data_IF_401833124481
#
_entry.id   IF_401833124481
#
_cell.length_a   1.000
_cell.length_b   1.000
_cell.length_c   1.000
_cell.angle_alpha   90.00
_cell.angle_beta   90.00
_cell.angle_gamma   90.00
#
_symmetry.space_group_name_H-M   'P 1'
#
loop_
_entity.id
_entity.type
_entity.pdbx_description
1 polymer ?
#
# COMPACT_ATOMS: atom_id res chain seq x y z
N UNK A 1 -12.60 -3.05 -9.12
CA UNK A 1 -13.00 -4.01 -8.12
C UNK A 1 -11.58 -4.92 -7.91
N UNK A 2 -10.82 -5.22 -8.35
CA UNK A 2 -9.62 -5.99 -8.13
C UNK A 2 -8.54 -5.33 -7.72
N UNK A 3 -8.41 -3.84 -8.36
CA UNK A 3 -7.31 -2.84 -7.53
C UNK A 3 -7.43 -2.77 -6.27
N UNK A 4 -8.87 -2.30 -6.04
CA UNK A 4 -9.03 -2.07 -4.59
C UNK A 4 -8.68 -3.04 -3.41
N UNK A 5 -9.32 -4.33 -3.86
CA UNK A 5 -9.43 -5.71 -3.51
C UNK A 5 -7.54 -5.56 -2.90
N UNK A 6 -7.11 -5.63 -4.26
CA UNK A 6 -5.18 -5.89 -3.61
C UNK A 6 -4.54 -4.56 -3.01
N UNK A 7 -5.67 -3.38 -3.29
CA UNK A 7 -4.88 -2.45 -2.23
C UNK A 7 -5.64 -2.42 -0.96
N UNK A 8 -6.64 -2.81 -0.78
CA UNK A 8 -6.90 -3.47 0.51
C UNK A 8 -5.97 -4.53 1.21
N UNK A 9 -6.14 -5.76 0.93
CA UNK A 9 -4.83 -6.95 1.28
C UNK A 9 -3.83 -6.33 1.76
N UNK A 10 -2.39 -5.38 0.58
CA UNK A 10 -1.83 -4.57 1.35
C UNK A 10 -1.86 -3.68 2.61
N UNK A 11 -3.01 -3.74 2.85
CA UNK A 11 -3.30 -2.70 4.14
C UNK A 11 -3.36 -3.76 5.93
N UNK A 12 -4.26 -4.97 5.54
CA UNK A 12 -4.47 -6.14 6.37
C UNK A 12 -3.21 -6.63 6.36
N UNK A 13 -1.63 -6.65 5.77
CA UNK A 13 -0.79 -7.40 5.75
C UNK A 13 0.01 -6.32 6.52
N UNK A 14 -0.40 -4.83 6.77
CA UNK A 14 0.59 -4.21 7.53
C UNK A 14 -0.33 -3.57 8.93
N UNK A 15 -1.34 -4.07 9.09
CA UNK A 15 -1.93 -3.79 10.74
C UNK A 15 -1.50 -5.47 11.46
N UNK A 16 -1.15 -6.23 10.65
CA UNK A 16 -0.16 -7.47 11.68
C UNK A 16 1.13 -6.38 11.68
N UNK A 17 1.49 -5.17 11.27
CA UNK A 17 2.57 -4.85 11.77
C UNK A 17 2.43 -3.32 13.03
N UNK A 18 1.00 -2.56 13.35
CA UNK A 18 0.83 -2.04 13.71
C UNK A 18 0.00 -1.75 15.41
N UNK A 19 -0.53 -3.29 15.56
CA UNK A 19 -0.82 -3.59 16.46
C UNK A 19 -0.51 -3.33 18.43
N UNK A 20 -0.94 -2.30 18.92
CA UNK A 20 -0.28 -1.58 20.28
C UNK A 20 0.51 -2.52 21.03
N UNK A 21 -0.58 -3.62 21.29
CA UNK A 21 -0.55 -4.11 22.43
C UNK A 21 0.75 -5.28 22.18
N UNK A 22 1.63 -5.66 21.48
CA UNK A 22 2.65 -6.53 21.55
C UNK A 22 3.77 -5.33 20.78
N UNK A 23 4.59 -5.22 21.64
CA UNK A 23 6.15 -4.74 21.61
C UNK A 23 7.12 -5.87 21.14
N UNK A 24 7.34 -6.28 19.81
CA UNK A 24 8.02 -7.65 19.85
C UNK A 24 8.81 -7.68 18.38
N UNK A 25 9.67 -7.80 18.17
CA UNK A 25 10.10 -8.44 16.99
C UNK A 25 9.18 -8.97 15.56
N UNK A 26 8.65 -7.97 14.77
CA UNK A 26 7.71 -9.23 13.84
C UNK A 26 8.27 -9.41 12.73
N UNK A 27 7.86 -10.31 12.47
CA UNK A 27 8.25 -11.35 11.05
C UNK A 27 7.64 -10.22 9.57
N UNK A 28 8.74 -9.99 8.92
CA UNK A 28 8.50 -8.59 8.11
C UNK A 28 7.57 -8.97 6.79
N UNK A 29 6.25 -8.71 7.48
CA UNK A 29 4.80 -8.63 6.33
C UNK A 29 4.86 -7.83 5.18
N UNK A 30 5.85 -6.37 5.21
CA UNK A 30 6.04 -5.80 4.39
C UNK A 30 6.20 -6.29 3.04
N UNK A 31 7.03 -6.99 2.31
CA UNK A 31 7.19 -7.84 1.20
C UNK A 31 5.70 -8.30 0.65
N UNK A 32 4.91 -8.70 1.29
CA UNK A 32 3.23 -8.91 1.14
C UNK A 32 2.88 -7.83 0.86
N UNK A 33 2.80 -7.26 1.60
CA UNK A 33 2.27 -5.70 1.62
C UNK A 33 2.12 -5.24 0.28
N UNK A 34 3.46 -5.10 -0.18
CA UNK A 34 4.12 -4.05 -1.48
C UNK A 34 3.48 -5.60 -3.10
N UNK A 35 3.37 -6.87 -2.69
CA UNK A 35 3.16 -7.83 -3.66
C UNK A 35 1.67 -7.12 -3.97
N UNK A 36 0.91 -7.63 -2.65
CA UNK A 36 -0.57 -6.87 -3.06
C UNK A 36 -0.57 -4.83 -3.67
N UNK A 37 -0.06 -4.39 -3.52
CA UNK A 37 0.15 -3.13 -3.30
C UNK A 37 0.50 -2.91 -5.28
N UNK A 38 1.54 -3.14 -5.56
CA UNK A 38 2.33 -2.50 -7.03
C UNK A 38 1.14 -3.29 -8.04
N UNK A 39 0.87 -4.67 -7.78
CA UNK A 39 -0.22 -4.90 -9.02
C UNK A 39 -1.83 -3.91 -8.79
N UNK A 40 -2.28 -4.19 -7.29
CA UNK A 40 -2.89 -3.12 -7.39
C UNK A 40 -2.91 -1.59 -7.63
N UNK A 41 -1.99 -0.62 -7.41
CA UNK A 41 -1.97 0.26 -8.10
C UNK A 41 -1.53 0.17 -9.76
N UNK A 42 -0.84 -0.36 -9.89
CA UNK A 42 -0.62 -0.82 -12.02
C UNK A 42 -2.02 -1.14 -12.42
N UNK A 43 -2.98 -1.93 -12.15
CA UNK A 43 -4.53 -1.99 -12.19
C UNK A 43 -5.78 -0.97 -12.11
N UNK A 44 -4.95 0.27 -10.79
CA UNK A 44 -5.93 1.16 -11.05
C UNK A 44 -6.06 2.36 -11.84
N UNK A 45 -4.30 2.24 -12.29
CA UNK A 45 -3.76 3.29 -13.99
C UNK A 45 -4.42 2.99 -14.69
N UNK A 46 -4.34 1.62 -15.26
CA UNK A 46 -5.22 0.57 -16.33
C UNK A 46 -6.79 1.31 -16.74
N UNK A 47 -7.36 0.69 -15.34
CA UNK A 47 -8.85 1.26 -15.15
C UNK A 47 -8.91 2.47 -15.77
N UNK A 48 -8.00 3.31 -14.74
CA UNK A 48 -8.54 4.64 -15.09
C UNK A 48 -8.33 4.79 -16.88
N UNK A 49 -7.22 4.79 -17.20
CA UNK A 49 -6.64 4.39 -18.90
C UNK A 49 -8.30 4.31 -19.51
N UNK A 50 -8.18 3.05 -18.99
CA UNK A 50 -9.56 2.66 -20.11
C UNK A 50 -10.95 3.69 -19.89
N UNK A 51 -11.05 3.82 -18.52
CA UNK A 51 -12.40 4.31 -18.11
C UNK A 51 -12.27 5.87 -18.87
N UNK A 52 -11.86 6.38 -18.66
CA UNK A 52 -11.15 7.65 -19.62
C UNK A 52 -11.92 7.83 -20.68
N UNK A 53 -12.04 6.95 -21.96
CA UNK A 53 -12.50 6.43 -22.84
C UNK A 53 -14.14 6.50 -23.32
N UNK A 54 -14.74 5.94 -21.97
CA UNK A 54 -15.95 5.77 -21.67
C UNK A 54 -17.03 7.08 -21.47
N UNK A 55 -17.99 7.75 -20.97
CA UNK A 55 -19.20 8.56 -21.94
C UNK A 55 -19.09 9.61 -20.27
N UNK A 56 -19.12 11.08 -20.88
CA UNK A 56 -18.66 11.86 -19.79
C UNK A 56 -18.92 11.99 -18.41
N UNK A 57 -20.17 11.23 -18.58
CA UNK A 57 -20.42 10.95 -16.95
C UNK A 57 -19.47 9.50 -15.68
N UNK A 58 -19.35 8.72 -16.95
CA UNK A 58 -18.44 7.55 -16.38
C UNK A 58 -17.06 7.73 -16.17
N UNK A 59 -16.24 9.39 -17.12
CA UNK A 59 -15.28 9.66 -16.83
C UNK A 59 -15.22 9.94 -15.39
N UNK A 60 -15.70 11.29 -15.16
CA UNK A 60 -15.93 11.35 -13.49
C UNK A 60 -16.19 10.89 -12.86
N UNK A 61 -16.75 9.83 -12.54
CA UNK A 61 -16.69 8.58 -11.76
C UNK A 61 -15.50 8.09 -12.00
N UNK A 62 -14.96 7.37 -12.60
CA UNK A 62 -13.56 6.93 -12.92
C UNK A 62 -12.25 7.50 -12.28
N UNK A 63 -12.81 8.98 -12.93
CA UNK A 63 -11.90 10.33 -12.40
C UNK A 63 -11.48 10.02 -10.75
N UNK A 64 -12.76 10.60 -10.42
CA UNK A 64 -13.09 10.54 -9.05
C UNK A 64 -12.09 9.25 -7.68
N UNK A 65 -12.98 7.87 -8.37
CA UNK A 65 -12.64 6.57 -7.45
C UNK A 65 -11.12 6.48 -8.03
N UNK A 66 -10.51 6.84 -9.36
CA UNK A 66 -9.18 6.52 -9.42
C UNK A 66 -7.91 7.53 -8.52
N UNK A 67 -8.70 8.51 -8.44
CA UNK A 67 -7.67 9.93 -7.93
C UNK A 67 -7.32 9.12 -6.53
N UNK A 68 -8.88 8.46 -5.74
CA UNK A 68 -8.37 8.22 -4.17
C UNK A 68 -7.72 6.96 -4.11
N UNK A 69 -7.90 6.15 -5.10
CA UNK A 69 -7.01 4.69 -5.23
C UNK A 69 -5.35 5.51 -5.23
N UNK A 70 -5.42 5.79 -5.71
CA UNK A 70 -4.21 6.26 -6.32
C UNK A 70 -3.43 7.30 -5.41
N UNK A 71 -4.30 8.30 -4.29
CA UNK A 71 -3.54 8.80 -3.32
C UNK A 71 -3.19 8.29 -1.98
N UNK A 72 -4.15 7.27 -2.22
CA UNK A 72 -4.53 5.83 -0.96
C UNK A 72 -3.14 5.11 -1.17
N UNK A 73 -3.07 4.50 -2.28
CA UNK A 73 -1.21 3.28 -2.68
C UNK A 73 -0.14 4.43 -3.02
N UNK A 74 -0.32 5.76 -3.25
CA UNK A 74 1.05 6.32 -3.25
C UNK A 74 1.30 6.78 -1.27
N UNK A 75 0.24 7.23 -0.64
CA UNK A 75 0.35 6.66 0.81
C UNK A 75 0.97 5.69 1.19
N UNK A 76 0.17 5.04 0.73
CA UNK A 76 0.88 3.76 1.41
C UNK A 76 2.21 2.75 0.80
N UNK A 77 2.42 3.12 -0.46
CA UNK A 77 3.85 2.89 -0.82
C UNK A 77 4.90 4.10 -0.05
N UNK A 78 4.76 5.45 0.14
CA UNK A 78 5.41 6.46 1.15
C UNK A 78 5.79 5.65 2.81
N UNK A 79 4.60 5.18 2.92
CA UNK A 79 4.83 4.44 4.74
C UNK A 79 5.88 3.16 4.65
N UNK A 80 5.60 2.55 3.38
CA UNK A 80 6.44 1.41 2.95
C UNK A 80 7.55 1.69 2.69
N UNK A 81 8.00 2.73 2.33
CA UNK A 81 9.63 2.93 1.64
C UNK A 81 10.45 2.71 2.36
N UNK A 82 10.55 2.78 3.78
CA UNK A 82 11.51 2.57 4.19
C UNK A 82 11.52 1.38 5.00
N UNK A 83 10.40 0.59 5.11
CA UNK A 83 10.27 -0.88 5.10
C UNK A 83 10.53 -1.84 3.97
N UNK A 84 11.14 -1.46 2.82
CA UNK A 84 11.49 -1.61 1.60
C UNK A 84 12.82 -1.99 1.87
N UNK A 85 13.69 -1.17 2.25
CA UNK A 85 15.14 -0.84 2.77
C UNK A 85 15.99 -1.89 3.06
N UNK A 86 14.61 -2.40 4.31
CA UNK A 86 15.38 -3.62 4.72
C UNK A 86 15.04 -4.93 4.59
N UNK A 87 14.89 -5.05 3.30
CA UNK A 87 15.06 -6.14 2.31
C UNK A 87 14.00 -7.88 3.27
N UNK A 88 13.22 -7.38 4.17
CA UNK A 88 12.65 -8.48 4.75
C UNK A 88 13.69 -8.82 5.76
N UNK A 89 14.57 -7.79 6.34
CA UNK A 89 15.04 -8.08 7.89
C UNK A 89 14.13 -7.81 8.84
N UNK A 90 14.52 -7.78 10.47
CA UNK A 90 13.52 -7.46 11.34
C UNK A 90 13.43 -6.20 11.23
N UNK A 91 12.19 -5.15 11.31
CA UNK A 91 12.24 -4.00 11.54
C UNK A 91 11.38 -3.32 12.69
N UNK A 92 12.32 -2.46 14.07
CA UNK A 92 11.86 -1.64 14.76
C UNK A 92 11.89 -0.16 14.83
N UNK A 93 10.55 0.12 15.33
CA UNK A 93 10.57 1.85 15.45
C UNK A 93 10.73 1.89 16.92
N UNK A 94 11.72 2.88 16.46
CA UNK A 94 12.57 3.88 17.79
C UNK A 94 11.51 4.77 18.01
N UNK A 95 11.79 5.41 19.17
CA UNK A 95 11.05 5.90 19.95
C UNK A 95 11.21 7.36 19.52
N UNK A 96 12.17 7.64 19.05
CA UNK A 96 12.37 8.99 17.82
C UNK A 96 11.49 9.00 16.64
N UNK A 97 10.66 7.89 16.09
CA UNK A 97 9.82 8.05 15.20
C UNK A 97 10.64 7.56 13.96
N UNK A 98 11.60 7.07 13.83
CA UNK A 98 12.70 6.40 12.78
C UNK A 98 12.85 5.21 12.74
N UNK A 99 13.47 4.46 12.10
CA UNK A 99 12.86 2.69 11.72
C UNK A 99 14.50 2.21 11.27
N UNK A 100 14.89 1.51 12.54
CA UNK A 100 16.25 0.38 12.27
C UNK A 100 15.68 -0.62 11.82
N UNK A 101 16.83 -1.17 10.65
CA UNK A 101 16.42 -2.41 10.10
C UNK A 101 17.81 -3.30 11.15
N UNK A 102 17.63 -4.49 11.26
CA UNK A 102 18.61 -5.41 12.07
C UNK A 102 18.77 -6.90 11.34
N UNK A 103 20.02 -7.00 10.73
CA UNK A 103 20.19 -8.08 9.98
C UNK A 103 19.97 -9.62 10.91
#
# INVERSE_FOLDING_TARGET
MLSALLTGLSTTATMELEDPLFVGLRDNTSGLAVMFLAPGLLLGIAGIAVGLYGSRRGRIAVAVAGLLLLAFGTYRATVLAPMLACDGGRIARQVDGSYRCYA
#
